data_IF_633654360488
#
_entry.id   IF_633654360488
#
_cell.length_a   1.000
_cell.length_b   1.000
_cell.length_c   1.000
_cell.angle_alpha   90.00
_cell.angle_beta   90.00
_cell.angle_gamma   90.00
#
_symmetry.space_group_name_H-M   'P 1'
#
loop_
_entity.id
_entity.type
_entity.pdbx_description
1 polymer ?
2 non-polymer ?
3 non-polymer ?
4 non-polymer ?
5 non-polymer ?
6 non-polymer ?
7 non-polymer ?
8 water ?
#
# COMPACT_ATOMS: atom_id res chain seq x y z
N UNK A 1 -22.83 11.06 13.72
CA UNK A 1 -23.66 11.22 14.91
C UNK A 1 -24.89 10.31 14.90
N UNK A 2 -25.19 9.68 13.77
CA UNK A 2 -26.41 8.88 13.57
C UNK A 2 -26.52 7.70 14.51
N UNK A 3 -25.36 7.20 14.92
CA UNK A 3 -25.32 6.10 15.87
C UNK A 3 -24.16 6.43 16.81
N UNK A 4 -24.22 5.93 18.05
CA UNK A 4 -23.11 6.30 18.94
C UNK A 4 -21.77 5.84 18.39
N UNK A 5 -20.74 6.66 18.62
CA UNK A 5 -19.41 6.34 18.15
C UNK A 5 -18.74 5.39 19.13
N UNK A 6 -18.15 4.33 18.58
CA UNK A 6 -17.47 3.33 19.39
C UNK A 6 -15.96 3.55 19.32
N UNK A 7 -15.37 3.93 20.43
CA UNK A 7 -13.94 3.88 20.57
C UNK A 7 -13.58 2.42 20.81
N UNK A 8 -12.59 1.93 20.10
CA UNK A 8 -12.20 0.54 20.26
C UNK A 8 -10.83 0.44 20.87
N UNK A 9 -10.60 -0.61 21.64
CA UNK A 9 -9.27 -0.88 22.15
C UNK A 9 -8.74 0.31 22.97
N UNK A 11 -7.55 0.54 25.98
CA UNK A 11 -6.39 0.36 26.85
C UNK A 11 -5.19 -0.15 26.06
N UNK A 12 -5.20 0.00 24.74
CA UNK A 12 -4.12 -0.51 23.91
C UNK A 12 -2.76 0.09 24.31
N UNK A 13 -1.73 -0.75 24.23
CA UNK A 13 -0.36 -0.35 24.48
C UNK A 13 0.52 -1.12 23.51
N UNK A 14 1.78 -0.70 23.38
CA UNK A 14 2.77 -1.54 22.75
C UNK A 14 3.43 -2.44 23.77
N UNK A 15 3.66 -3.69 23.38
CA UNK A 15 4.38 -4.65 24.20
C UNK A 15 5.64 -5.09 23.48
N UNK A 16 6.51 -4.12 23.17
CA UNK A 16 7.78 -4.42 22.48
C UNK A 16 8.72 -5.07 23.47
N UNK A 17 9.65 -5.92 22.96
CA UNK A 17 10.60 -6.44 23.93
C UNK A 17 11.37 -5.32 24.66
N UNK A 18 11.74 -5.62 25.89
CA UNK A 18 12.54 -4.71 26.70
C UNK A 18 13.81 -4.25 25.98
N UNK A 19 14.08 -2.94 26.01
CA UNK A 19 15.29 -2.41 25.41
C UNK A 19 15.36 -2.47 23.88
N UNK A 20 14.23 -2.63 23.22
CA UNK A 20 14.27 -2.82 21.79
C UNK A 20 14.51 -1.54 20.96
N UNK A 21 15.00 -1.79 19.76
CA UNK A 21 15.23 -0.76 18.78
C UNK A 21 13.90 -0.20 18.30
N UNK A 22 13.96 0.98 17.67
CA UNK A 22 12.81 1.60 17.04
C UNK A 22 12.31 0.75 15.88
N UNK A 23 10.99 0.69 15.76
CA UNK A 23 10.35 -0.01 14.67
C UNK A 23 9.67 1.02 13.79
N UNK A 24 9.96 0.98 12.49
CA UNK A 24 9.47 1.97 11.52
C UNK A 24 8.79 1.21 10.38
N UNK A 25 7.48 1.35 10.28
CA UNK A 25 6.71 0.65 9.26
C UNK A 25 6.17 1.62 8.21
N UNK A 26 6.48 1.34 6.96
CA UNK A 26 5.95 2.13 5.85
C UNK A 26 4.85 1.34 5.15
N UNK A 27 3.65 1.89 5.10
CA UNK A 27 2.53 1.32 4.37
C UNK A 27 2.36 2.11 3.12
N UNK A 28 2.75 1.52 1.99
CA UNK A 28 2.52 2.13 0.68
C UNK A 28 1.15 1.64 0.21
N UNK A 29 0.20 2.57 0.14
CA UNK A 29 -1.12 2.24 -0.35
C UNK A 29 -1.13 2.63 -1.81
N UNK A 30 -1.14 1.60 -2.65
CA UNK A 30 -1.13 1.76 -4.08
C UNK A 30 -2.49 2.12 -4.63
N UNK A 31 -2.53 2.27 -5.93
CA UNK A 31 -3.71 2.78 -6.60
C UNK A 31 -3.73 2.13 -7.99
N UNK A 32 -4.82 1.42 -8.29
CA UNK A 32 -5.12 0.92 -9.64
C UNK A 32 -4.22 -0.20 -10.22
N UNK A 33 -3.01 -0.38 -9.69
CA UNK A 33 -2.12 -1.43 -10.14
C UNK A 33 -2.67 -2.82 -9.89
N UNK A 34 -2.66 -3.64 -10.94
CA UNK A 34 -3.27 -4.97 -10.86
C UNK A 34 -2.27 -6.12 -10.94
N UNK A 35 -2.63 -7.23 -10.29
CA UNK A 35 -1.77 -8.40 -10.20
C UNK A 35 -1.32 -8.96 -11.53
N UNK A 36 -2.20 -8.93 -12.51
CA UNK A 36 -1.95 -9.57 -13.78
C UNK A 36 -0.85 -8.86 -14.58
N UNK A 37 -0.46 -7.64 -14.21
CA UNK A 37 0.60 -6.94 -14.91
C UNK A 37 1.83 -6.70 -14.03
N UNK A 38 1.94 -7.51 -12.99
CA UNK A 38 2.99 -7.38 -11.98
C UNK A 38 4.07 -8.40 -12.27
N UNK A 39 5.28 -7.96 -12.52
CA UNK A 39 6.32 -8.85 -12.98
C UNK A 39 6.61 -10.01 -12.05
N UNK A 40 6.60 -9.77 -10.75
CA UNK A 40 6.89 -10.85 -9.80
C UNK A 40 5.86 -11.97 -9.84
N UNK A 41 4.65 -11.70 -10.34
CA UNK A 41 3.63 -12.72 -10.50
C UNK A 41 3.76 -13.51 -11.79
N UNK A 42 4.75 -13.21 -12.62
CA UNK A 42 4.96 -14.02 -13.82
C UNK A 42 4.39 -13.36 -15.07
N UNK A 43 4.01 -12.10 -14.99
CA UNK A 43 3.61 -11.37 -16.19
C UNK A 43 4.75 -11.50 -17.22
N UNK A 44 4.39 -11.61 -18.50
CA UNK A 44 5.42 -11.83 -19.51
C UNK A 44 6.40 -10.67 -19.65
N UNK A 45 5.99 -9.46 -19.26
CA UNK A 45 6.91 -8.32 -19.21
C UNK A 45 7.38 -8.14 -17.77
N UNK A 46 8.67 -7.86 -17.62
CA UNK A 46 9.20 -7.58 -16.30
C UNK A 46 8.94 -6.14 -15.93
N UNK A 47 7.77 -5.92 -15.36
CA UNK A 47 7.36 -4.60 -14.91
C UNK A 47 7.86 -4.25 -13.53
N UNK A 48 8.53 -5.21 -12.87
CA UNK A 48 9.08 -4.98 -11.55
C UNK A 48 10.57 -5.39 -11.47
N UNK A 49 11.40 -4.82 -12.34
CA UNK A 49 12.79 -5.28 -12.44
C UNK A 49 13.63 -5.00 -11.21
N UNK A 50 13.39 -3.90 -10.50
CA UNK A 50 14.23 -3.61 -9.35
C UNK A 50 13.89 -4.53 -8.20
N UNK A 51 12.59 -4.80 -8.01
CA UNK A 51 12.17 -5.73 -7.00
C UNK A 51 12.61 -7.15 -7.34
N UNK A 52 12.51 -7.54 -8.61
CA UNK A 52 12.99 -8.86 -9.01
C UNK A 52 14.48 -9.05 -8.74
N UNK A 53 15.29 -8.03 -9.04
CA UNK A 53 16.73 -8.12 -8.83
C UNK A 53 17.10 -8.25 -7.35
N UNK A 54 16.26 -7.73 -6.46
CA UNK A 54 16.47 -7.87 -5.02
C UNK A 54 16.24 -9.31 -4.56
N UNK A 55 15.57 -10.11 -5.38
CA UNK A 55 15.49 -11.53 -5.12
C UNK A 55 14.76 -11.90 -3.85
N UNK A 56 15.40 -12.76 -3.07
CA UNK A 56 14.72 -13.40 -1.97
C UNK A 56 14.20 -12.42 -0.92
N UNK A 57 14.82 -11.25 -0.78
CA UNK A 57 14.42 -10.33 0.27
C UNK A 57 13.07 -9.66 0.03
N UNK A 58 12.50 -9.77 -1.16
CA UNK A 58 11.15 -9.28 -1.38
C UNK A 58 10.18 -10.45 -1.28
N UNK A 59 9.21 -10.35 -0.39
CA UNK A 59 8.16 -11.34 -0.28
C UNK A 59 7.02 -10.90 -1.15
N UNK A 60 6.71 -11.67 -2.18
CA UNK A 60 5.64 -11.38 -3.08
C UNK A 60 4.45 -12.31 -2.81
N UNK A 61 3.25 -11.77 -2.93
CA UNK A 61 2.04 -12.52 -2.67
C UNK A 61 1.23 -12.65 -3.95
N UNK A 62 1.29 -13.83 -4.59
CA UNK A 62 0.62 -13.94 -5.89
C UNK A 62 -0.91 -14.07 -5.89
N UNK A 63 -1.54 -14.26 -4.74
CA UNK A 63 -3.00 -14.36 -4.68
C UNK A 63 -3.60 -13.46 -3.61
N UNK A 64 -3.90 -12.22 -4.01
CA UNK A 64 -4.48 -11.22 -3.11
C UNK A 64 -5.69 -10.59 -3.78
N UNK A 65 -6.77 -10.42 -3.02
CA UNK A 65 -8.00 -9.79 -3.53
C UNK A 65 -8.31 -8.54 -2.77
N UNK A 66 -8.83 -7.54 -3.50
CA UNK A 66 -9.23 -6.30 -2.89
C UNK A 66 -10.61 -6.40 -2.19
N UNK A 67 -10.84 -5.46 -1.26
CA UNK A 67 -12.13 -5.20 -0.60
C UNK A 67 -13.16 -4.64 -1.59
N UNK A 68 -12.69 -3.72 -2.42
CA UNK A 68 -13.55 -2.93 -3.27
C UNK A 68 -12.88 -2.67 -4.61
N UNK A 69 -13.57 -1.94 -5.49
CA UNK A 69 -13.02 -1.61 -6.81
C UNK A 69 -12.87 -0.10 -6.95
N UNK A 70 -12.91 0.63 -5.84
CA UNK A 70 -12.67 2.05 -5.87
C UNK A 70 -12.12 2.45 -4.53
N UNK A 72 -13.05 4.77 -2.53
CA UNK A 72 -14.10 5.09 -1.58
C UNK A 72 -14.55 3.87 -0.77
N UNK A 73 -14.45 2.68 -1.37
CA UNK A 73 -14.78 1.46 -0.66
C UNK A 73 -13.56 0.80 -0.05
N UNK A 74 -12.52 0.61 -0.86
CA UNK A 74 -11.38 -0.13 -0.42
C UNK A 74 -10.66 0.47 0.78
N UNK A 75 -10.41 1.76 0.76
CA UNK A 75 -9.65 2.36 1.85
C UNK A 75 -10.36 2.24 3.21
N UNK A 76 -11.63 2.68 3.32
CA UNK A 76 -12.26 2.56 4.63
C UNK A 76 -12.35 1.10 5.09
N UNK A 77 -12.60 0.17 4.17
CA UNK A 77 -12.76 -1.23 4.59
C UNK A 77 -11.41 -1.84 5.01
N UNK A 79 -8.85 -0.34 6.30
CA UNK A 79 -8.42 0.24 7.58
C UNK A 79 -9.44 -0.03 8.71
N UNK A 80 -10.48 -0.80 8.42
CA UNK A 80 -11.48 -1.14 9.44
C UNK A 80 -11.38 -2.56 9.91
N UNK A 81 -12.01 -2.82 11.05
CA UNK A 81 -12.09 -4.16 11.63
C UNK A 81 -12.92 -5.10 10.74
N UNK A 82 -13.77 -4.55 9.90
CA UNK A 82 -14.67 -5.38 9.08
C UNK A 82 -13.98 -6.04 7.92
N UNK A 83 -14.50 -7.20 7.50
CA UNK A 83 -14.04 -7.91 6.32
C UNK A 83 -14.95 -7.49 5.16
N UNK A 84 -14.52 -7.75 3.94
CA UNK A 84 -15.34 -7.38 2.79
C UNK A 84 -16.76 -7.91 2.91
N UNK A 85 -16.91 -9.17 3.28
CA UNK A 85 -18.23 -9.79 3.23
C UNK A 85 -19.15 -9.36 4.37
N UNK A 86 -18.64 -8.71 5.41
CA UNK A 86 -19.53 -8.16 6.43
C UNK A 86 -19.40 -6.68 6.63
N UNK A 87 -18.79 -6.01 5.65
CA UNK A 87 -18.54 -4.59 5.79
C UNK A 87 -19.86 -3.81 5.91
N UNK A 88 -19.91 -2.95 6.92
CA UNK A 88 -21.07 -2.10 7.17
C UNK A 88 -20.53 -0.68 7.16
N UNK A 89 -20.83 0.05 6.08
CA UNK A 89 -20.27 1.38 5.84
C UNK A 89 -20.59 2.32 7.00
N UNK A 90 -21.79 2.22 7.53
CA UNK A 90 -22.22 3.12 8.61
C UNK A 90 -21.52 2.76 9.91
N UNK A 91 -21.46 1.48 10.22
CA UNK A 91 -20.81 1.07 11.44
C UNK A 91 -19.34 1.44 11.39
N UNK A 92 -18.70 1.22 10.24
CA UNK A 92 -17.28 1.50 10.10
C UNK A 92 -16.99 3.00 10.27
N UNK A 93 -17.90 3.83 9.80
CA UNK A 93 -17.74 5.27 9.88
C UNK A 93 -17.89 5.79 11.30
N UNK A 94 -18.52 5.00 12.17
CA UNK A 94 -18.85 5.45 13.52
C UNK A 94 -18.06 4.63 14.55
N UNK A 95 -16.86 4.21 14.19
CA UNK A 95 -15.95 3.59 15.15
C UNK A 95 -14.51 3.84 14.76
N UNK A 96 -13.61 3.66 15.72
CA UNK A 96 -12.17 3.79 15.51
C UNK A 96 -11.69 2.87 14.40
N UNK A 97 -10.82 3.40 13.57
CA UNK A 97 -10.11 2.58 12.59
C UNK A 97 -8.72 2.20 13.04
N UNK A 98 -8.00 1.49 12.19
CA UNK A 98 -6.68 1.00 12.50
C UNK A 98 -5.74 2.09 12.98
N UNK A 99 -5.80 3.23 12.31
CA UNK A 99 -4.84 4.27 12.62
C UNK A 99 -5.17 4.93 13.94
N UNK A 100 -6.45 5.06 14.26
CA UNK A 100 -6.88 5.58 15.57
C UNK A 100 -6.33 4.69 16.69
N UNK A 101 -6.41 3.39 16.53
CA UNK A 101 -5.99 2.45 17.55
C UNK A 101 -4.46 2.48 17.67
N UNK A 102 -3.76 2.47 16.55
CA UNK A 102 -2.30 2.45 16.59
C UNK A 102 -1.77 3.71 17.24
N UNK A 103 -2.37 4.86 16.90
CA UNK A 103 -1.97 6.11 17.53
C UNK A 103 -2.21 6.10 19.04
N UNK A 104 -3.33 5.55 19.46
CA UNK A 104 -3.65 5.50 20.88
C UNK A 104 -2.62 4.67 21.63
N UNK A 105 -2.06 3.66 20.97
CA UNK A 105 -1.03 2.80 21.57
C UNK A 105 0.30 3.52 21.72
N UNK A 106 0.40 4.74 21.21
CA UNK A 106 1.64 5.50 21.40
C UNK A 106 2.58 5.49 20.19
N UNK A 107 2.09 5.00 19.06
CA UNK A 107 2.84 4.98 17.82
C UNK A 107 2.66 6.30 17.07
N UNK A 108 3.73 6.80 16.47
CA UNK A 108 3.65 8.02 15.68
C UNK A 108 3.11 7.66 14.31
N UNK A 109 1.90 8.11 14.02
CA UNK A 109 1.26 7.78 12.75
C UNK A 109 1.25 9.02 11.87
N UNK A 110 1.69 8.90 10.63
CA UNK A 110 1.69 10.03 9.70
C UNK A 110 1.18 9.57 8.37
N UNK A 111 0.31 10.35 7.75
CA UNK A 111 -0.26 9.99 6.43
C UNK A 111 0.13 11.02 5.38
N UNK A 112 0.87 10.63 4.35
CA UNK A 112 1.25 11.55 3.27
C UNK A 112 0.41 11.19 2.05
N UNK A 113 -0.33 12.17 1.56
CA UNK A 113 -1.36 11.93 0.54
C UNK A 113 -0.91 12.50 -0.80
N UNK A 114 -0.96 11.65 -1.83
CA UNK A 114 -0.73 12.08 -3.21
C UNK A 114 -1.75 11.51 -4.17
N UNK A 115 -2.93 11.15 -3.69
CA UNK A 115 -3.92 10.45 -4.51
C UNK A 115 -5.32 11.04 -4.32
N UNK A 116 -5.43 12.34 -4.15
CA UNK A 116 -6.74 13.00 -4.06
C UNK A 116 -7.57 12.84 -2.78
N UNK A 117 -7.16 11.99 -1.85
CA UNK A 117 -7.90 11.87 -0.60
C UNK A 117 -7.81 10.54 0.15
N UNK A 118 -7.90 10.60 1.47
CA UNK A 118 -7.80 9.45 2.34
C UNK A 118 -9.15 8.80 2.63
N UNK A 119 -10.22 9.37 2.08
CA UNK A 119 -11.58 8.84 2.27
C UNK A 119 -11.94 8.70 3.74
N UNK A 120 -11.52 9.67 4.54
CA UNK A 120 -11.90 9.73 5.95
C UNK A 120 -11.01 8.97 6.90
N UNK A 121 -10.06 8.22 6.37
CA UNK A 121 -9.28 7.32 7.21
C UNK A 121 -8.26 8.04 8.07
N UNK A 122 -7.71 9.14 7.57
CA UNK A 122 -6.59 9.78 8.26
C UNK A 122 -6.97 11.08 8.97
N UNK A 123 -8.27 11.34 9.09
CA UNK A 123 -8.75 12.55 9.76
C UNK A 123 -8.21 12.84 11.16
N UNK A 124 -7.95 11.80 11.94
CA UNK A 124 -7.56 12.00 13.33
C UNK A 124 -6.08 11.76 13.58
N UNK A 125 -5.30 11.64 12.52
CA UNK A 125 -3.85 11.53 12.66
C UNK A 125 -3.20 12.62 11.83
N UNK A 126 -1.92 12.96 12.14
CA UNK A 126 -1.21 13.94 11.30
C UNK A 126 -1.20 13.53 9.84
N UNK A 127 -1.50 14.47 8.96
CA UNK A 127 -1.61 14.17 7.56
C UNK A 127 -1.37 15.39 6.71
N UNK A 128 -0.77 15.16 5.56
CA UNK A 128 -0.43 16.24 4.63
C UNK A 128 -0.74 15.87 3.20
N UNK A 129 -1.16 16.87 2.45
CA UNK A 129 -1.48 16.75 1.03
C UNK A 129 -0.25 17.19 0.23
N UNK A 130 0.56 16.24 -0.18
CA UNK A 130 1.80 16.57 -0.82
C UNK A 130 1.56 17.10 -2.23
N UNK A 131 0.51 16.64 -2.89
CA UNK A 131 0.18 17.05 -4.24
C UNK A 131 0.02 18.56 -4.35
N UNK A 132 -0.49 19.16 -3.28
CA UNK A 132 -0.79 20.60 -3.29
C UNK A 132 0.48 21.46 -3.40
N UNK A 133 1.63 20.87 -3.14
CA UNK A 133 2.87 21.62 -3.28
C UNK A 133 3.13 22.07 -4.72
N UNK A 134 2.55 21.33 -5.67
CA UNK A 134 2.59 21.79 -7.05
C UNK A 134 4.00 22.15 -7.55
N UNK A 135 4.95 21.25 -7.29
CA UNK A 135 6.34 21.42 -7.73
C UNK A 135 6.51 20.99 -9.18
N UNK A 136 7.12 21.85 -10.01
CA UNK A 136 7.18 21.53 -11.45
C UNK A 136 7.96 20.27 -11.80
N UNK A 137 8.94 19.89 -10.99
CA UNK A 137 9.65 18.64 -11.21
C UNK A 137 8.74 17.40 -11.16
N UNK A 138 7.62 17.51 -10.44
CA UNK A 138 6.75 16.35 -10.24
C UNK A 138 5.31 16.55 -10.74
N UNK A 139 4.86 17.79 -10.85
CA UNK A 139 3.43 18.05 -10.90
C UNK A 139 2.98 18.78 -12.15
N UNK A 140 1.79 18.41 -12.61
CA UNK A 140 1.14 19.10 -13.71
C UNK A 140 -0.34 18.77 -13.67
N UNK A 141 -1.17 19.74 -14.00
CA UNK A 141 -2.62 19.55 -14.04
C UNK A 141 -3.21 18.97 -12.75
N UNK A 142 -2.64 19.35 -11.62
CA UNK A 142 -3.16 18.95 -10.33
C UNK A 142 -2.87 17.52 -9.92
N UNK A 143 -1.95 16.86 -10.61
CA UNK A 143 -1.53 15.51 -10.23
C UNK A 143 -0.02 15.51 -10.19
N UNK A 144 0.58 14.70 -9.33
CA UNK A 144 2.02 14.69 -9.16
C UNK A 144 2.57 13.28 -9.28
N UNK A 145 3.76 13.17 -9.87
CA UNK A 145 4.53 11.92 -9.84
C UNK A 145 4.80 11.50 -8.40
N UNK A 146 4.66 10.21 -8.12
CA UNK A 146 4.73 9.73 -6.75
C UNK A 146 6.06 9.96 -6.04
N UNK A 147 7.15 10.13 -6.79
CA UNK A 147 8.43 10.38 -6.13
C UNK A 147 8.42 11.67 -5.34
N UNK A 148 7.43 12.53 -5.52
CA UNK A 148 7.33 13.72 -4.66
C UNK A 148 7.22 13.32 -3.19
N UNK A 149 6.62 12.17 -2.91
CA UNK A 149 6.46 11.72 -1.55
C UNK A 149 7.80 11.46 -0.89
N UNK A 150 8.78 11.04 -1.69
CA UNK A 150 10.07 10.68 -1.17
C UNK A 150 10.75 11.91 -0.59
N UNK A 151 10.38 13.10 -1.07
CA UNK A 151 11.00 14.34 -0.61
C UNK A 151 10.55 14.74 0.80
N UNK A 152 9.50 14.08 1.30
CA UNK A 152 8.95 14.37 2.60
C UNK A 152 9.25 13.24 3.60
N UNK A 153 9.89 12.18 3.12
CA UNK A 153 10.10 10.96 3.90
C UNK A 153 11.02 11.21 5.10
N UNK A 154 12.12 11.88 4.87
CA UNK A 154 13.12 11.99 5.92
C UNK A 154 12.64 12.86 7.08
N UNK A 155 11.80 13.83 6.80
CA UNK A 155 11.18 14.63 7.85
C UNK A 155 10.38 13.74 8.82
N UNK A 156 9.68 12.76 8.28
CA UNK A 156 8.92 11.84 9.14
C UNK A 156 9.83 10.90 9.90
N UNK A 157 10.81 10.38 9.19
CA UNK A 157 11.78 9.49 9.79
C UNK A 157 12.47 10.16 10.97
N UNK A 158 12.76 11.46 10.84
CA UNK A 158 13.54 12.17 11.84
C UNK A 158 12.70 12.93 12.84
N UNK A 159 11.38 12.79 12.82
CA UNK A 159 10.52 13.58 13.70
C UNK A 159 10.85 13.33 15.18
N UNK A 160 11.05 12.07 15.53
CA UNK A 160 11.44 11.64 16.88
C UNK A 160 11.83 10.19 16.76
N UNK A 161 12.14 9.53 17.88
CA UNK A 161 12.56 8.12 17.81
C UNK A 161 11.46 7.15 18.29
N UNK A 162 10.21 7.60 18.29
CA UNK A 162 9.08 6.68 18.60
C UNK A 162 8.89 5.68 17.46
N UNK A 163 8.36 4.51 17.78
CA UNK A 163 7.89 3.62 16.75
C UNK A 163 6.89 4.38 15.88
N UNK A 164 6.84 4.03 14.60
CA UNK A 164 6.08 4.81 13.65
C UNK A 164 5.44 3.98 12.57
N UNK A 165 4.28 4.46 12.12
CA UNK A 165 3.63 3.96 10.90
C UNK A 165 3.46 5.14 9.97
N UNK A 166 4.09 5.06 8.81
CA UNK A 166 4.04 6.11 7.81
C UNK A 166 3.27 5.57 6.64
N UNK A 167 2.15 6.19 6.31
CA UNK A 167 1.35 5.79 5.15
C UNK A 167 1.71 6.70 3.97
N UNK A 168 2.08 6.09 2.86
CA UNK A 168 2.36 6.82 1.61
C UNK A 168 1.22 6.45 0.67
N UNK A 169 0.30 7.36 0.45
CA UNK A 169 -0.83 7.07 -0.42
C UNK A 169 -0.55 7.61 -1.80
N UNK A 170 -0.29 6.69 -2.73
CA UNK A 170 0.23 6.99 -4.04
C UNK A 170 -0.86 7.04 -5.06
N UNK A 171 -0.61 7.78 -6.15
CA UNK A 171 -1.52 7.79 -7.29
C UNK A 171 -1.26 6.61 -8.25
N UNK A 172 -0.08 6.02 -8.21
CA UNK A 172 0.11 4.68 -8.78
C UNK A 172 -0.14 4.58 -10.27
N UNK A 173 -1.08 3.71 -10.63
CA UNK A 173 -1.45 3.46 -12.01
C UNK A 173 -2.74 4.16 -12.41
N UNK A 174 -3.17 5.19 -11.67
CA UNK A 174 -4.46 5.82 -11.95
C UNK A 174 -4.54 6.34 -13.38
N UNK A 175 -5.69 6.10 -14.01
CA UNK A 175 -5.98 6.64 -15.34
C UNK A 175 -7.17 7.57 -15.27
N UNK A 176 -7.61 8.08 -16.42
CA UNK A 176 -7.12 7.77 -17.77
C UNK A 176 -5.81 8.47 -18.15
N UNK A 177 -5.26 9.34 -17.31
CA UNK A 177 -3.96 9.97 -17.62
C UNK A 177 -2.80 9.08 -17.21
N UNK A 178 -2.83 7.83 -17.64
CA UNK A 178 -1.79 6.87 -17.28
C UNK A 178 -0.39 7.39 -17.65
N UNK A 179 -0.32 8.07 -18.78
CA UNK A 179 0.98 8.52 -19.28
C UNK A 179 1.66 9.51 -18.36
N UNK A 180 0.91 10.15 -17.49
CA UNK A 180 1.49 11.12 -16.55
C UNK A 180 1.99 10.47 -15.28
N UNK A 181 1.83 9.16 -15.14
CA UNK A 181 2.24 8.48 -13.91
C UNK A 181 3.73 8.10 -13.85
N UNK A 182 4.47 8.30 -14.92
CA UNK A 182 5.86 7.84 -14.99
C UNK A 182 6.71 8.81 -15.75
N UNK A 183 8.04 8.60 -15.68
CA UNK A 183 9.00 9.44 -16.40
C UNK A 183 9.77 8.67 -17.46
N UNK A 184 10.69 9.35 -18.12
CA UNK A 184 11.47 8.75 -19.22
C UNK A 184 12.10 7.42 -18.86
N UNK A 185 12.65 7.31 -17.65
CA UNK A 185 13.36 6.09 -17.31
C UNK A 185 12.46 4.87 -17.21
N UNK A 186 11.15 5.10 -17.05
CA UNK A 186 10.19 4.03 -16.93
C UNK A 186 9.32 3.91 -18.18
N UNK A 187 9.60 4.70 -19.21
CA UNK A 187 8.82 4.63 -20.44
C UNK A 187 9.47 3.55 -21.34
N UNK A 188 9.30 2.30 -20.93
CA UNK A 188 10.00 1.20 -21.58
C UNK A 188 9.19 0.54 -22.71
N UNK A 189 7.88 0.53 -22.56
CA UNK A 189 7.00 -0.11 -23.51
C UNK A 189 6.33 0.95 -24.36
N UNK A 190 6.54 0.85 -25.67
CA UNK A 190 6.10 1.88 -26.59
C UNK A 190 5.55 1.22 -27.88
N UNK A 191 4.76 1.96 -28.68
CA UNK A 191 4.21 3.30 -28.43
C UNK A 191 3.25 3.37 -27.26
N UNK A 192 2.96 4.59 -26.87
CA UNK A 192 2.15 4.85 -25.70
C UNK A 192 0.92 5.67 -26.07
N UNK A 193 0.02 5.78 -25.09
CA UNK A 193 -1.24 6.49 -25.19
C UNK A 193 -1.11 7.79 -24.39
N UNK A 194 -0.73 8.87 -25.05
CA UNK A 194 -0.33 10.08 -24.32
C UNK A 194 -1.45 11.10 -24.32
N UNK A 195 -2.62 10.63 -23.92
CA UNK A 195 -3.80 11.44 -23.84
C UNK A 195 -4.70 10.83 -22.77
N UNK A 196 -5.67 11.61 -22.30
CA UNK A 196 -6.69 11.08 -21.41
C UNK A 196 -7.79 10.35 -22.18
N UNK A 197 -7.80 10.49 -23.51
CA UNK A 197 -8.85 9.92 -24.36
C UNK A 197 -8.48 8.51 -24.76
N UNK A 198 -8.50 7.63 -23.78
CA UNK A 198 -7.89 6.32 -23.92
C UNK A 198 -8.66 5.44 -24.89
N UNK A 199 -9.94 5.75 -25.08
CA UNK A 199 -10.72 5.03 -26.08
C UNK A 199 -10.26 5.25 -27.51
N UNK A 200 -9.42 6.25 -27.73
CA UNK A 200 -8.98 6.62 -29.08
C UNK A 200 -7.63 6.03 -29.42
N UNK A 201 -7.01 5.35 -28.47
CA UNK A 201 -5.75 4.70 -28.76
C UNK A 201 -5.93 3.21 -28.83
N UNK A 202 -4.97 2.54 -29.43
CA UNK A 202 -5.08 1.11 -29.59
C UNK A 202 -4.95 0.45 -28.24
N UNK A 203 -5.55 -0.72 -28.13
CA UNK A 203 -5.44 -1.50 -26.91
C UNK A 203 -4.00 -1.86 -26.61
N UNK A 204 -3.21 -2.08 -27.65
CA UNK A 204 -1.79 -2.35 -27.49
C UNK A 204 -1.10 -1.18 -26.83
N UNK A 205 -1.35 0.04 -27.30
CA UNK A 205 -0.71 1.17 -26.62
C UNK A 205 -1.22 1.41 -25.22
N UNK A 206 -2.48 1.08 -24.95
CA UNK A 206 -3.01 1.26 -23.61
C UNK A 206 -2.26 0.34 -22.64
N UNK A 207 -2.05 -0.90 -23.02
CA UNK A 207 -1.33 -1.86 -22.18
C UNK A 207 0.11 -1.40 -21.99
N UNK A 208 0.73 -0.93 -23.07
CA UNK A 208 2.10 -0.43 -22.94
C UNK A 208 2.18 0.68 -21.91
N UNK A 209 1.23 1.61 -21.97
CA UNK A 209 1.25 2.79 -21.07
C UNK A 209 0.99 2.35 -19.64
N UNK A 210 0.02 1.47 -19.46
CA UNK A 210 -0.27 0.96 -18.13
C UNK A 210 0.95 0.23 -17.55
N UNK A 211 1.63 -0.57 -18.37
CA UNK A 211 2.83 -1.28 -17.93
C UNK A 211 3.94 -0.33 -17.51
N UNK A 212 4.06 0.79 -18.21
CA UNK A 212 5.04 1.79 -17.78
C UNK A 212 4.71 2.37 -16.42
N UNK A 213 3.42 2.51 -16.10
CA UNK A 213 3.04 2.95 -14.75
C UNK A 213 3.49 1.94 -13.69
N UNK A 214 3.51 0.65 -14.01
CA UNK A 214 3.90 -0.36 -13.03
C UNK A 214 5.43 -0.27 -12.81
N UNK A 215 6.20 -0.02 -13.87
CA UNK A 215 7.63 0.23 -13.70
C UNK A 215 7.84 1.38 -12.73
N UNK A 216 6.99 2.42 -12.77
CA UNK A 216 7.17 3.50 -11.81
C UNK A 216 6.81 3.07 -10.40
N UNK A 217 5.79 2.27 -10.23
CA UNK A 217 5.52 1.70 -8.89
C UNK A 217 6.73 0.95 -8.35
N UNK A 218 7.31 0.09 -9.18
CA UNK A 218 8.49 -0.70 -8.83
C UNK A 218 9.61 0.21 -8.36
N UNK A 219 9.91 1.25 -9.12
CA UNK A 219 11.05 2.09 -8.69
C UNK A 219 10.72 2.90 -7.45
N UNK A 220 9.44 3.18 -7.24
CA UNK A 220 9.05 3.93 -6.04
C UNK A 220 9.28 3.07 -4.80
N UNK A 221 8.79 1.84 -4.83
CA UNK A 221 9.00 0.92 -3.71
C UNK A 221 10.52 0.73 -3.47
N UNK A 222 11.29 0.57 -4.55
CA UNK A 222 12.72 0.42 -4.41
C UNK A 222 13.35 1.62 -3.73
N UNK A 223 12.92 2.82 -4.08
CA UNK A 223 13.50 4.01 -3.45
C UNK A 223 13.11 4.15 -1.98
N UNK A 224 11.91 3.71 -1.61
CA UNK A 224 11.55 3.71 -0.20
C UNK A 224 12.48 2.75 0.58
N UNK A 225 12.70 1.56 0.05
CA UNK A 225 13.62 0.59 0.65
C UNK A 225 15.01 1.19 0.79
N UNK A 226 15.48 1.85 -0.26
CA UNK A 226 16.81 2.46 -0.21
C UNK A 226 16.93 3.50 0.90
N UNK A 227 15.85 4.18 1.26
CA UNK A 227 15.95 5.11 2.39
C UNK A 227 16.10 4.41 3.76
N UNK A 228 15.76 3.14 3.82
CA UNK A 228 15.79 2.43 5.09
C UNK A 228 16.87 1.36 5.23
N UNK A 229 17.32 0.80 4.11
CA UNK A 229 18.08 -0.43 4.21
C UNK A 229 19.45 -0.28 4.84
N UNK A 230 19.98 0.93 4.91
CA UNK A 230 21.28 1.17 5.52
C UNK A 230 21.22 1.68 6.97
N UNK A 231 20.02 1.76 7.54
CA UNK A 231 19.82 2.15 8.93
C UNK A 231 19.83 0.91 9.83
N UNK A 232 21.02 0.47 10.22
CA UNK A 232 21.18 -0.75 10.99
C UNK A 232 20.56 -0.68 12.39
N UNK A 233 20.28 0.52 12.85
CA UNK A 233 19.70 0.73 14.18
C UNK A 233 18.18 0.67 14.15
N UNK A 234 17.61 0.54 12.97
CA UNK A 234 16.20 0.67 12.78
C UNK A 234 15.57 -0.62 12.25
N UNK A 235 14.57 -1.14 12.96
CA UNK A 235 13.81 -2.27 12.46
C UNK A 235 12.72 -1.75 11.54
N UNK A 236 12.88 -1.90 10.24
CA UNK A 236 11.95 -1.34 9.28
C UNK A 236 11.27 -2.42 8.44
N UNK A 237 10.06 -2.11 8.02
CA UNK A 237 9.25 -2.96 7.16
C UNK A 237 8.63 -2.04 6.15
N UNK A 238 8.64 -2.45 4.89
CA UNK A 238 7.90 -1.76 3.84
C UNK A 238 6.85 -2.72 3.31
N UNK A 239 5.60 -2.32 3.34
CA UNK A 239 4.47 -3.13 2.88
C UNK A 239 3.78 -2.35 1.78
N UNK A 240 3.56 -2.98 0.63
CA UNK A 240 2.84 -2.36 -0.47
C UNK A 240 1.64 -3.21 -0.83
N UNK A 241 0.49 -2.60 -1.01
CA UNK A 241 -0.67 -3.26 -1.62
C UNK A 241 -1.46 -2.20 -2.33
N UNK A 242 -2.08 -2.56 -3.46
CA UNK A 242 -2.93 -1.66 -4.21
C UNK A 242 -4.35 -1.65 -3.62
N UNK A 243 -5.13 -0.61 -3.92
CA UNK A 243 -6.53 -0.55 -3.48
C UNK A 243 -7.49 -1.39 -4.32
N UNK A 244 -7.13 -1.61 -5.58
CA UNK A 244 -7.89 -2.42 -6.53
C UNK A 244 -7.09 -2.36 -7.85
N UNK A 245 -7.56 -3.11 -8.84
CA UNK A 245 -6.94 -3.14 -10.16
C UNK A 245 -7.66 -2.27 -11.18
N UNK A 246 -7.62 -2.72 -12.43
CA UNK A 246 -8.05 -1.89 -13.54
C UNK A 246 -8.48 -2.80 -14.68
N UNK A 247 -9.38 -2.31 -15.53
CA UNK A 247 -9.72 -2.98 -16.77
C UNK A 247 -9.10 -2.21 -17.93
N UNK A 248 -8.57 -2.93 -18.91
CA UNK A 248 -7.85 -2.30 -20.02
C UNK A 248 -8.52 -2.64 -21.36
N UNK A 249 -9.84 -2.59 -21.37
CA UNK A 249 -10.59 -2.78 -22.61
C UNK A 249 -11.22 -4.16 -22.74
N UNK A 250 -10.86 -5.08 -21.86
CA UNK A 250 -11.38 -6.45 -21.92
C UNK A 250 -12.90 -6.40 -21.84
N UNK A 251 -13.58 -7.04 -22.80
CA UNK A 251 -15.04 -7.04 -22.84
C UNK A 251 -15.65 -5.64 -22.79
N UNK A 252 -14.96 -4.66 -23.36
CA UNK A 252 -15.51 -3.31 -23.42
C UNK A 252 -15.38 -2.52 -22.14
N UNK A 254 -13.36 -0.44 -19.18
CA UNK A 254 -12.20 0.41 -18.93
C UNK A 254 -12.30 0.96 -17.51
N UNK A 255 -11.18 1.51 -17.05
CA UNK A 255 -11.07 2.06 -15.73
C UNK A 255 -11.46 1.03 -14.65
N UNK A 256 -12.07 1.46 -13.57
CA UNK A 256 -12.39 0.53 -12.48
C UNK A 256 -13.77 0.84 -11.93
N UNK A 257 -13.98 0.63 -10.63
CA UNK A 257 -15.25 0.86 -9.99
C UNK A 257 -16.41 0.02 -10.51
N UNK A 258 -16.13 -1.13 -11.12
CA UNK A 258 -17.23 -2.06 -11.42
C UNK A 258 -17.82 -2.58 -10.09
N UNK A 259 -19.14 -2.74 -9.99
CA UNK A 259 -19.72 -3.31 -8.77
C UNK A 259 -19.02 -4.62 -8.45
N UNK A 260 -18.66 -4.82 -7.18
CA UNK A 260 -17.80 -5.95 -6.85
C UNK A 260 -18.31 -7.29 -7.36
N UNK A 261 -19.63 -7.50 -7.27
CA UNK A 261 -20.23 -8.78 -7.62
C UNK A 261 -20.02 -9.15 -9.09
N UNK A 262 -19.81 -8.14 -9.94
CA UNK A 262 -19.62 -8.39 -11.37
C UNK A 262 -18.23 -7.99 -11.85
N UNK A 263 -17.38 -7.56 -10.93
CA UNK A 263 -16.07 -7.04 -11.30
C UNK A 263 -15.16 -8.14 -11.83
N UNK A 264 -14.43 -7.85 -12.92
CA UNK A 264 -13.52 -8.84 -13.46
C UNK A 264 -12.26 -8.98 -12.59
N UNK A 265 -11.52 -10.06 -12.80
CA UNK A 265 -10.32 -10.32 -12.02
C UNK A 265 -9.31 -9.19 -12.13
N UNK A 266 -9.29 -8.50 -13.26
CA UNK A 266 -8.38 -7.41 -13.44
C UNK A 266 -8.58 -6.32 -12.40
N UNK A 267 -9.82 -6.18 -11.92
CA UNK A 267 -10.11 -5.16 -10.91
C UNK A 267 -10.00 -5.66 -9.48
N UNK A 268 -10.12 -6.95 -9.24
CA UNK A 268 -10.09 -7.47 -7.87
C UNK A 268 -8.77 -8.14 -7.44
N UNK A 269 -7.96 -8.55 -8.40
CA UNK A 269 -6.74 -9.29 -8.09
C UNK A 269 -5.59 -8.31 -8.16
N UNK A 270 -4.96 -8.08 -6.98
CA UNK A 270 -4.04 -6.97 -6.75
C UNK A 270 -2.67 -7.49 -6.28
N UNK A 271 -1.62 -6.71 -6.54
CA UNK A 271 -0.26 -7.05 -6.05
C UNK A 271 -0.07 -6.65 -4.60
N UNK A 273 3.50 -6.75 -1.77
CA UNK A 273 4.84 -7.17 -1.45
C UNK A 273 5.26 -6.65 -0.09
N UNK A 275 8.97 -6.08 2.44
CA UNK A 275 10.43 -6.06 2.61
C UNK A 275 10.73 -5.77 4.06
N UNK A 276 11.74 -6.46 4.60
CA UNK A 276 12.17 -6.31 5.99
C UNK A 276 13.65 -5.93 6.06
N UNK A 277 13.97 -4.96 6.91
CA UNK A 277 15.34 -4.52 7.09
C UNK A 277 16.15 -5.55 7.85
N UNK A 278 17.46 -5.38 7.81
CA UNK A 278 18.37 -6.28 8.52
C UNK A 278 18.02 -6.35 10.00
N UNK A 279 17.77 -5.22 10.63
CA UNK A 279 17.47 -5.27 12.05
C UNK A 279 16.13 -5.93 12.32
N UNK A 280 15.16 -5.74 11.44
CA UNK A 280 13.90 -6.42 11.62
C UNK A 280 14.09 -7.94 11.42
N UNK A 281 14.92 -8.32 10.46
CA UNK A 281 15.21 -9.73 10.24
C UNK A 281 15.84 -10.36 11.50
N UNK A 282 16.66 -9.57 12.20
CA UNK A 282 17.34 -10.07 13.39
C UNK A 282 16.44 -10.14 14.62
N UNK A 283 15.60 -9.11 14.82
CA UNK A 283 14.90 -8.94 16.10
C UNK A 283 13.38 -8.94 16.01
N UNK A 284 12.85 -9.12 14.82
CA UNK A 284 11.43 -9.02 14.59
C UNK A 284 10.65 -10.29 14.86
N UNK A 285 11.35 -11.39 15.11
CA UNK A 285 10.71 -12.64 15.50
C UNK A 285 10.07 -13.46 14.39
N UNK A 286 10.34 -13.11 13.13
CA UNK A 286 9.71 -13.77 12.00
C UNK A 286 10.64 -14.79 11.36
N UNK A 287 10.09 -15.97 11.06
CA UNK A 287 10.80 -17.00 10.28
C UNK A 287 10.54 -16.68 8.82
N UNK A 288 11.57 -16.19 8.14
CA UNK A 288 11.43 -15.62 6.79
C UNK A 288 11.17 -16.70 5.74
N UNK A 289 11.79 -17.85 5.90
CA UNK A 289 11.54 -18.93 4.95
C UNK A 289 10.09 -19.45 5.08
N UNK A 290 9.60 -19.51 6.30
CA UNK A 290 8.20 -19.84 6.51
C UNK A 290 7.28 -18.82 5.82
N UNK A 291 7.57 -17.54 6.00
CA UNK A 291 6.77 -16.51 5.39
C UNK A 291 6.77 -16.59 3.85
N UNK A 292 7.92 -16.82 3.25
CA UNK A 292 7.98 -16.96 1.79
C UNK A 292 7.06 -18.09 1.33
N UNK A 293 7.06 -19.20 2.07
CA UNK A 293 6.18 -20.29 1.70
C UNK A 293 4.69 -19.96 1.90
N UNK A 294 4.33 -19.36 3.02
CA UNK A 294 2.95 -18.95 3.24
C UNK A 294 2.46 -17.99 2.15
N UNK A 295 3.30 -17.03 1.79
CA UNK A 295 2.95 -16.05 0.79
C UNK A 295 2.62 -16.71 -0.55
N UNK A 296 3.38 -17.74 -0.91
CA UNK A 296 3.19 -18.42 -2.17
C UNK A 296 1.93 -19.27 -2.18
N UNK A 297 1.62 -19.94 -1.07
CA UNK A 297 0.57 -20.95 -1.06
C UNK A 297 -0.84 -20.48 -0.65
N UNK A 298 -0.92 -19.38 0.10
CA UNK A 298 -2.19 -18.92 0.62
C UNK A 298 -2.82 -17.80 -0.18
N UNK A 299 -4.13 -17.67 -0.04
CA UNK A 299 -4.90 -16.55 -0.57
C UNK A 299 -5.14 -15.50 0.50
N UNK A 300 -4.88 -14.25 0.15
CA UNK A 300 -5.04 -13.16 1.11
C UNK A 300 -5.95 -12.11 0.51
N UNK A 301 -6.30 -11.13 1.33
CA UNK A 301 -7.11 -10.02 0.86
C UNK A 301 -6.88 -8.83 1.72
N UNK A 302 -7.54 -7.73 1.39
CA UNK A 302 -7.49 -6.57 2.27
C UNK A 302 -7.96 -6.89 3.69
N UNK A 303 -8.72 -7.96 3.88
CA UNK A 303 -9.17 -8.32 5.22
C UNK A 303 -8.00 -8.57 6.18
N UNK A 304 -6.84 -8.96 5.63
CA UNK A 304 -5.66 -9.23 6.42
C UNK A 304 -4.91 -7.97 6.83
N UNK A 305 -5.28 -6.84 6.26
CA UNK A 305 -4.47 -5.67 6.49
C UNK A 305 -4.47 -5.22 7.96
N UNK A 306 -5.66 -5.14 8.56
CA UNK A 306 -5.85 -4.54 9.87
C UNK A 306 -5.01 -5.29 10.91
N UNK A 307 -5.12 -6.60 10.98
CA UNK A 307 -4.38 -7.33 12.00
C UNK A 307 -2.90 -7.46 11.70
N UNK A 308 -2.53 -7.45 10.41
CA UNK A 308 -1.11 -7.53 10.07
C UNK A 308 -0.39 -6.28 10.59
N UNK A 309 -1.00 -5.11 10.41
CA UNK A 309 -0.39 -3.88 10.91
C UNK A 309 -0.34 -3.87 12.43
N UNK A 310 -1.42 -4.25 13.12
CA UNK A 310 -1.38 -4.32 14.59
C UNK A 310 -0.25 -5.23 15.04
N UNK A 311 -0.07 -6.36 14.36
CA UNK A 311 0.98 -7.31 14.76
C UNK A 311 2.37 -6.72 14.61
N UNK A 312 2.55 -5.90 13.58
CA UNK A 312 3.84 -5.27 13.36
C UNK A 312 4.22 -4.22 14.39
N UNK A 314 3.49 -4.70 17.62
CA UNK A 314 3.46 -5.42 18.90
C UNK A 314 2.35 -4.88 19.80
N UNK A 315 1.20 -4.59 19.20
CA UNK A 315 0.07 -4.03 19.95
C UNK A 315 -0.53 -5.09 20.88
N UNK A 316 -0.76 -4.70 22.13
CA UNK A 316 -1.37 -5.55 23.16
C UNK A 316 -2.57 -4.88 23.83
N UNK A 317 -3.33 -5.64 24.62
CA UNK A 317 -4.65 -5.20 25.12
C UNK A 317 -5.53 -4.80 23.95
N UNK A 318 -5.45 -5.54 22.86
CA UNK A 318 -6.28 -5.31 21.71
C UNK A 318 -7.31 -6.42 21.57
N UNK A 319 -8.58 -6.05 21.63
CA UNK A 319 -9.63 -7.01 21.36
C UNK A 319 -10.03 -7.06 19.89
N UNK A 320 -9.50 -6.16 19.07
CA UNK A 320 -9.77 -6.17 17.63
C UNK A 320 -8.81 -7.07 16.83
N UNK A 321 -7.64 -7.37 17.40
CA UNK A 321 -6.64 -8.19 16.73
C UNK A 321 -7.11 -9.62 16.54
N UNK A 322 -7.01 -10.08 15.29
CA UNK A 322 -7.31 -11.47 14.95
C UNK A 322 -6.07 -12.18 14.41
N UNK A 323 -5.53 -13.08 15.21
CA UNK A 323 -4.27 -13.76 14.87
C UNK A 323 -4.37 -14.45 13.49
N UNK A 324 -5.52 -15.02 13.18
CA UNK A 324 -5.70 -15.75 11.92
C UNK A 324 -5.71 -14.82 10.70
N UNK A 326 -3.61 -12.09 10.63
CA UNK A 326 -2.28 -11.46 10.65
C UNK A 326 -1.37 -12.32 9.77
N UNK A 327 -0.97 -11.78 8.64
CA UNK A 327 -0.15 -12.55 7.70
C UNK A 327 1.09 -13.15 8.37
N UNK A 328 1.69 -12.43 9.30
CA UNK A 328 2.94 -12.86 9.89
C UNK A 328 2.78 -13.78 11.10
N UNK A 329 1.60 -13.86 11.67
CA UNK A 329 1.44 -14.58 12.94
C UNK A 329 1.87 -16.04 12.91
N UNK A 330 1.58 -16.75 11.82
CA UNK A 330 1.95 -18.16 11.74
C UNK A 330 3.46 -18.36 11.58
N UNK A 331 4.16 -17.26 11.34
CA UNK A 331 5.61 -17.29 11.16
C UNK A 331 6.35 -16.68 12.34
N UNK A 332 5.61 -16.17 13.32
CA UNK A 332 6.19 -15.38 14.42
C UNK A 332 6.47 -16.25 15.63
N UNK A 333 7.69 -16.11 16.17
CA UNK A 333 8.11 -16.85 17.35
C UNK A 333 7.25 -16.47 18.54
N UNK A 334 6.82 -17.45 19.35
CA UNK A 334 5.93 -17.15 20.48
C UNK A 334 6.57 -16.25 21.54
#
# INVERSE_FOLDING_TARGET
SNIPYTQLDXAVVQNRPAGSLRRFVVLVVGETTRAANWGLNGYSRQTTPLLAARGDEIVNFPQVRSCGTSXAHSLPCXFSTFDRTDYDEIKAEHQDNLLDIVQRAGVEVTWLENDSGCKGVCGKVPNTDVTSLNLPEYCRNGECLDNILLTKFDEVLNKNDKDAVLILHTIGSHGPTYYERYTEAERKFTPTCDTNEINKCTRATLVNTYDNTVLYVDQFIDKVIRKLENRDDLESVVHYVSDHGESLGENGXYLHAAPYAIAPSGQTHIPXVXWFSKAFRQHGGIDFQCLKQKAAENEYSHDHYFSTVLGLXDISNSQTYRKEXDILAACRRPR
#
